data_IF_351490158586
#
_entry.id   IF_351490158586
#
_cell.length_a   1.000
_cell.length_b   1.000
_cell.length_c   1.000
_cell.angle_alpha   90.00
_cell.angle_beta   90.00
_cell.angle_gamma   90.00
#
_symmetry.space_group_name_H-M   'P 1'
#
loop_
_entity.id
_entity.type
_entity.pdbx_description
1 polymer ?
#
# COMPACT_ATOMS: atom_id res chain seq x y z
N UNK A 1 -15.08 -42.51 33.80
CA UNK A 1 -14.81 -41.42 33.35
C UNK A 1 -14.59 -40.77 34.90
N UNK A 2 -12.97 -40.98 35.03
CA UNK A 2 -11.63 -40.30 35.02
C UNK A 2 -12.26 -39.21 35.85
N UNK A 3 -11.15 -38.95 37.21
CA UNK A 3 -9.99 -38.38 37.69
C UNK A 3 -9.64 -37.19 38.56
N UNK A 4 -9.56 -37.30 39.60
CA UNK A 4 -8.93 -36.96 40.89
C UNK A 4 -8.97 -35.14 40.85
N UNK A 5 -9.63 -34.69 42.02
CA UNK A 5 -8.56 -34.98 43.92
C UNK A 5 -7.93 -34.16 44.01
N UNK A 6 -7.99 -33.17 44.66
CA UNK A 6 -6.48 -32.58 45.25
C UNK A 6 -6.91 -30.98 45.78
N UNK A 7 -7.24 -30.99 46.76
CA UNK A 7 -7.27 -29.94 47.76
C UNK A 7 -5.30 -29.44 47.77
N UNK A 8 -5.31 -28.39 48.18
CA UNK A 8 -4.16 -27.79 49.28
C UNK A 8 -4.00 -25.95 49.23
N UNK A 9 -4.22 -25.23 50.14
CA UNK A 9 -3.79 -24.81 51.01
C UNK A 9 -3.44 -23.30 50.38
N UNK A 10 -4.55 -22.18 50.96
CA UNK A 10 -4.27 -20.92 50.88
C UNK A 10 -2.68 -20.94 52.23
N UNK A 11 -1.69 -20.63 51.64
CA UNK A 11 -0.95 -20.04 52.57
C UNK A 11 -0.39 -18.10 52.36
N UNK A 12 -1.12 -17.05 52.65
CA UNK A 12 -0.83 -15.79 52.52
C UNK A 12 0.48 -15.32 53.08
N UNK A 13 1.96 -15.70 52.33
CA UNK A 13 2.93 -15.14 52.85
C UNK A 13 2.89 -13.74 52.57
N UNK A 14 2.46 -12.64 53.45
CA UNK A 14 3.06 -11.35 53.43
C UNK A 14 4.33 -11.12 53.60
N UNK A 15 4.69 -11.31 52.05
CA UNK A 15 5.82 -9.97 52.28
C UNK A 15 6.15 -9.61 50.85
N UNK A 16 5.45 -8.16 50.64
CA UNK A 16 5.83 -7.63 49.25
C UNK A 16 4.63 -7.75 48.34
N UNK A 17 4.20 -6.00 48.92
CA UNK A 17 3.12 -5.24 48.55
C UNK A 17 3.42 -5.17 47.02
N UNK A 18 3.46 -5.35 46.26
CA UNK A 18 3.49 -5.42 45.09
C UNK A 18 2.80 -5.27 44.23
N UNK A 19 1.63 -3.89 43.90
CA UNK A 19 1.09 -4.01 42.81
C UNK A 19 1.12 -3.97 41.65
N UNK A 20 0.66 -5.21 41.09
CA UNK A 20 1.39 -5.48 39.95
C UNK A 20 -0.16 -4.79 38.36
N UNK A 21 0.31 -3.71 37.75
CA UNK A 21 -0.60 -3.51 37.33
C UNK A 21 -0.70 -4.09 35.68
N UNK A 22 -1.49 -5.07 35.26
CA UNK A 22 -1.81 -5.47 34.14
C UNK A 22 -1.83 -4.89 32.54
N UNK A 23 -0.82 -3.88 32.27
CA UNK A 23 -1.16 -3.43 30.84
C UNK A 23 -1.13 -4.27 29.71
N UNK A 24 -2.53 -3.78 28.81
CA UNK A 24 -2.85 -4.47 27.77
C UNK A 24 -2.39 -3.10 26.31
N UNK A 25 -1.45 -3.32 25.60
CA UNK A 25 -1.21 -2.11 24.88
C UNK A 25 -1.90 -2.71 23.13
N UNK A 26 -2.98 -2.58 23.01
CA UNK A 26 -3.40 -2.72 21.84
C UNK A 26 -2.79 -2.19 20.40
N UNK A 27 -2.06 -2.78 19.74
CA UNK A 27 -0.97 -2.20 18.78
C UNK A 27 -2.03 -1.52 17.23
N UNK A 28 -2.55 -0.83 17.14
CA UNK A 28 -3.37 -0.46 15.80
C UNK A 28 -2.72 -0.29 14.66
N UNK A 29 -2.59 -0.99 13.52
CA UNK A 29 -1.74 -0.85 12.52
C UNK A 29 -2.42 0.52 11.87
N UNK A 30 -1.49 1.35 11.54
CA UNK A 30 -1.80 3.00 10.98
C UNK A 30 -1.59 2.62 9.62
N UNK A 31 -2.06 2.26 8.52
CA UNK A 31 -1.86 1.54 7.32
C UNK A 31 -1.62 2.57 6.40
N UNK A 32 -2.14 4.28 6.77
CA UNK A 32 -2.02 5.18 5.76
C UNK A 32 -0.90 5.63 6.17
N UNK A 33 -0.17 6.02 7.61
CA UNK A 33 1.20 6.32 7.86
C UNK A 33 2.60 5.47 7.56
N UNK A 34 2.03 4.12 6.92
CA UNK A 34 2.83 3.18 6.64
C UNK A 34 3.04 3.33 5.10
N UNK A 35 1.76 3.94 4.61
CA UNK A 35 1.98 3.99 3.13
C UNK A 35 2.59 5.58 2.68
N UNK A 36 2.16 6.40 3.63
CA UNK A 36 2.87 7.57 3.28
C UNK A 36 4.32 7.95 3.74
N UNK A 37 4.91 6.97 4.54
CA UNK A 37 6.05 6.68 4.81
C UNK A 37 7.03 6.43 3.63
N UNK A 38 6.45 5.09 3.01
CA UNK A 38 7.09 4.19 2.31
C UNK A 38 6.81 5.34 0.84
N UNK A 39 5.83 6.19 0.63
CA UNK A 39 6.08 6.88 -0.80
C UNK A 39 7.05 8.24 -0.52
N UNK A 40 6.83 8.58 0.90
CA UNK A 40 8.47 9.66 0.88
C UNK A 40 9.86 8.98 0.90
N UNK A 41 9.77 7.62 1.41
CA UNK A 41 11.48 6.61 1.18
C UNK A 41 11.82 6.78 -0.14
N UNK A 42 10.64 6.10 -1.10
CA UNK A 42 10.34 6.29 -2.37
C UNK A 42 10.91 7.25 -3.50
N UNK A 43 10.61 8.34 -2.99
CA UNK A 43 10.47 9.59 -3.43
C UNK A 43 12.07 10.23 -2.87
N UNK A 44 12.89 9.96 -2.07
CA UNK A 44 14.21 9.73 -1.63
C UNK A 44 15.06 9.20 -1.84
N UNK A 45 14.65 8.40 -3.11
CA UNK A 45 15.51 7.25 -3.74
C UNK A 45 16.16 6.44 -2.45
N UNK A 46 15.71 6.10 -1.05
CA UNK A 46 15.40 5.11 -0.41
C UNK A 46 14.46 3.52 -0.47
N UNK A 47 14.99 3.01 -1.53
CA UNK A 47 14.37 2.31 -2.22
C UNK A 47 14.46 0.62 -1.41
N UNK A 48 15.49 0.57 -0.94
CA UNK A 48 15.45 -0.65 0.21
C UNK A 48 14.93 -0.13 1.60
N UNK A 49 14.66 0.59 1.70
CA UNK A 49 13.34 1.09 3.50
C UNK A 49 12.44 1.11 3.05
N UNK A 50 11.95 2.08 1.96
CA UNK A 50 10.28 2.11 1.25
C UNK A 50 10.06 0.23 1.37
N UNK A 51 10.95 -1.14 0.65
CA UNK A 51 10.45 -2.18 0.50
C UNK A 51 10.45 -3.12 1.81
N UNK A 52 11.39 -2.67 2.82
CA UNK A 52 10.92 -2.96 3.90
C UNK A 52 10.23 -3.32 4.82
N UNK A 53 9.82 -1.31 4.37
CA UNK A 53 8.43 -1.41 5.32
C UNK A 53 7.12 -1.91 4.51
N UNK A 54 7.45 -1.44 3.38
CA UNK A 54 5.63 -2.27 2.35
C UNK A 54 5.88 -3.67 2.91
N UNK A 55 7.14 -4.76 2.92
CA UNK A 55 6.75 -5.71 3.75
C UNK A 55 6.29 -6.40 5.13
N UNK A 56 6.40 -4.73 5.90
CA UNK A 56 6.06 -4.75 7.06
C UNK A 56 4.68 -4.49 7.33
N UNK A 57 4.02 -3.94 6.49
CA UNK A 57 2.40 -3.97 6.22
C UNK A 57 1.76 -5.11 6.45
N UNK A 58 0.90 -5.27 7.74
CA UNK A 58 0.17 -6.34 8.09
C UNK A 58 -0.43 -7.29 6.89
N UNK A 59 -0.53 -8.95 6.79
CA UNK A 59 -0.90 -9.31 5.49
C UNK A 59 -2.46 -8.99 5.12
N UNK A 60 -3.36 -8.42 6.04
CA UNK A 60 -4.99 -8.58 5.87
C UNK A 60 -4.75 -6.98 4.88
N UNK A 61 -3.69 -6.15 4.90
CA UNK A 61 -3.91 -5.26 4.86
C UNK A 61 -2.88 -5.30 2.98
N UNK A 62 -2.51 -6.14 2.59
CA UNK A 62 -1.57 -6.58 1.57
C UNK A 62 -1.65 -6.25 0.30
N UNK A 63 -3.52 -6.56 0.30
CA UNK A 63 -4.38 -6.86 -0.94
C UNK A 63 -5.15 -5.46 -0.54
N UNK A 64 -4.75 -4.29 -0.46
CA UNK A 64 -5.32 -2.94 -0.46
C UNK A 64 -5.09 -2.13 -1.55
N UNK A 65 -5.75 -2.12 -2.13
CA UNK A 65 -5.63 -0.86 -3.74
C UNK A 65 -3.94 0.03 -3.11
N UNK A 66 -4.42 0.67 -2.03
CA UNK A 66 -3.42 1.51 -1.85
C UNK A 66 -2.57 1.27 -1.82
N UNK A 67 -2.02 -0.02 -1.10
CA UNK A 67 -0.86 -0.78 -0.81
C UNK A 67 -0.42 -1.47 -1.89
N UNK A 68 -0.76 -2.12 -2.86
CA UNK A 68 -0.72 -2.74 -4.46
C UNK A 68 0.53 -1.73 -5.00
N UNK A 69 -0.91 -0.31 -4.97
CA UNK A 69 -0.68 1.01 -6.18
C UNK A 69 0.46 1.39 -5.50
N UNK A 70 0.88 1.89 -4.55
CA UNK A 70 2.52 2.04 -4.10
C UNK A 70 3.45 1.25 -4.01
N UNK A 71 3.53 -0.13 -4.22
CA UNK A 71 4.48 -0.72 -4.32
C UNK A 71 4.51 -1.64 -5.87
N UNK A 72 3.67 -0.91 -6.44
CA UNK A 72 4.08 -1.14 -7.99
C UNK A 72 4.67 0.41 -8.28
N UNK A 73 4.34 1.14 -7.76
CA UNK A 73 4.92 2.69 -8.11
C UNK A 73 6.72 2.60 -8.27
N UNK A 74 6.66 2.34 -6.60
CA UNK A 74 8.28 1.77 -6.23
C UNK A 74 9.00 0.92 -6.86
N UNK A 75 8.33 0.06 -7.75
CA UNK A 75 8.89 -0.75 -8.75
C UNK A 75 9.26 0.41 -9.60
N UNK A 76 8.18 1.08 -10.23
CA UNK A 76 8.27 1.83 -11.64
C UNK A 76 9.39 2.72 -11.48
N UNK A 77 9.32 3.63 -10.41
CA UNK A 77 10.70 4.27 -9.90
C UNK A 77 12.17 3.97 -9.74
N UNK A 78 11.86 2.69 -9.58
CA UNK A 78 13.27 1.55 -9.33
C UNK A 78 14.06 1.14 -10.78
N UNK A 79 13.33 1.02 -11.64
CA UNK A 79 13.20 0.82 -12.69
C UNK A 79 12.92 -0.79 -12.93
N UNK A 80 12.60 -1.40 -11.95
CA UNK A 80 12.09 -2.85 -11.88
C UNK A 80 10.26 -3.27 -12.73
N UNK A 81 10.70 -2.96 -14.40
CA UNK A 81 9.55 -3.05 -14.85
C UNK A 81 8.83 -4.37 -15.36
N UNK A 82 9.55 -5.21 -15.25
CA UNK A 82 9.31 -7.10 -15.67
C UNK A 82 8.74 -6.96 -14.53
N UNK A 83 9.10 -6.96 -13.23
CA UNK A 83 8.53 -7.38 -11.66
C UNK A 83 6.93 -6.61 -11.69
N UNK A 84 6.89 -5.07 -12.10
CA UNK A 84 5.78 -4.68 -12.30
C UNK A 84 4.86 -4.76 -12.80
N UNK A 85 5.23 -5.33 -14.48
CA UNK A 85 3.95 -6.32 -14.77
C UNK A 85 3.21 -7.76 -14.51
N UNK A 86 4.55 -8.30 -14.10
CA UNK A 86 4.16 -9.31 -13.53
C UNK A 86 3.00 -9.08 -12.41
N UNK A 87 3.48 -8.42 -11.41
CA UNK A 87 2.82 -8.03 -10.28
C UNK A 87 1.55 -7.47 -10.76
N UNK A 88 1.13 -6.58 -11.29
CA UNK A 88 -0.13 -5.78 -11.70
C UNK A 88 -0.64 -6.35 -12.54
N UNK A 89 -0.24 -7.91 -13.44
CA UNK A 89 -1.78 -8.58 -14.18
C UNK A 89 -2.15 -9.57 -13.11
N UNK A 90 -1.31 -9.93 -12.34
CA UNK A 90 -1.84 -10.79 -11.16
C UNK A 90 -2.56 -10.32 -10.55
N UNK A 91 -3.01 -9.28 -10.05
CA UNK A 91 -3.38 -8.22 -9.84
C UNK A 91 -4.83 -7.65 -10.33
N UNK A 92 -5.03 -8.31 -11.45
CA UNK A 92 -6.03 -7.91 -12.57
C UNK A 92 -7.19 -8.82 -12.34
N UNK A 93 -7.45 -9.58 -11.32
CA UNK A 93 -8.54 -10.57 -11.03
C UNK A 93 -9.09 -10.35 -10.33
N UNK A 94 -9.16 -9.67 -9.24
CA UNK A 94 -10.40 -9.36 -7.85
C UNK A 94 -10.28 -7.46 -7.92
N UNK A 95 -11.41 -7.32 -7.82
CA UNK A 95 -11.88 -6.28 -6.66
C UNK A 95 -11.50 -4.95 -6.92
N UNK A 96 -10.75 -4.53 -8.20
CA UNK A 96 -10.69 -2.88 -8.24
C UNK A 96 -11.79 -2.29 -9.36
N UNK A 97 -11.88 -0.93 -8.30
CA UNK A 97 -13.19 -0.30 -9.35
C UNK A 97 -12.34 0.04 -10.50
N UNK A 98 -13.40 0.53 -12.05
CA UNK A 98 -12.89 0.97 -12.75
C UNK A 98 -11.83 2.11 -13.13
N UNK A 99 -12.03 2.68 -11.98
CA UNK A 99 -10.58 4.24 -11.89
C UNK A 99 -9.31 3.60 -11.61
N UNK A 100 -9.17 2.29 -10.75
CA UNK A 100 -8.08 1.83 -10.04
C UNK A 100 -7.01 0.84 -11.46
N UNK A 101 -8.22 -0.11 -11.98
CA UNK A 101 -8.09 -0.75 -12.46
C UNK A 101 -7.41 -0.16 -13.71
N UNK A 102 -7.86 1.26 -14.78
CA UNK A 102 -7.44 2.46 -15.60
C UNK A 102 -6.02 2.75 -14.78
N UNK A 103 -5.62 2.80 -13.82
CA UNK A 103 -4.25 3.39 -12.89
C UNK A 103 -3.27 2.37 -12.98
N UNK A 104 -3.65 1.18 -12.93
CA UNK A 104 -2.43 -0.05 -12.73
C UNK A 104 -2.72 -0.28 -14.73
N UNK A 105 -3.33 0.00 -15.41
CA UNK A 105 -3.07 -0.59 -16.96
C UNK A 105 -1.98 1.02 -17.16
N UNK A 106 -1.90 2.35 -16.99
CA UNK A 106 -0.97 3.17 -16.75
C UNK A 106 0.33 3.11 -16.97
N UNK A 107 0.19 2.71 -15.27
CA UNK A 107 1.38 2.19 -14.61
C UNK A 107 1.96 0.54 -15.58
N UNK A 108 1.94 -0.14 -16.14
CA UNK A 108 1.90 -1.11 -17.28
C UNK A 108 2.55 -0.37 -18.65
N UNK A 109 1.80 0.73 -19.02
CA UNK A 109 1.90 1.29 -19.98
C UNK A 109 3.31 2.14 -19.46
N UNK A 110 3.35 2.63 -19.39
CA UNK A 110 5.05 3.60 -18.62
C UNK A 110 5.94 2.62 -18.62
N UNK A 111 5.73 1.68 -17.40
CA UNK A 111 6.65 0.31 -17.61
C UNK A 111 7.06 -0.16 -19.47
N UNK A 112 6.09 -0.23 -19.88
CA UNK A 112 6.71 -1.40 -21.36
C UNK A 112 7.04 -0.35 -22.16
N UNK A 113 6.47 1.49 -22.23
CA UNK A 113 7.15 1.95 -22.97
C UNK A 113 8.76 2.49 -22.78
N UNK A 114 9.18 2.44 -21.03
CA UNK A 114 10.54 2.35 -20.58
C UNK A 114 11.82 1.02 -20.87
N UNK A 115 10.79 0.17 -21.08
CA UNK A 115 11.64 -0.89 -21.63
C UNK A 115 11.59 -0.73 -23.15
N UNK A 116 10.95 -0.55 -24.11
CA UNK A 116 10.91 -0.54 -25.41
C UNK A 116 11.71 0.78 -26.41
N UNK A 117 13.08 0.58 -25.64
CA UNK A 117 13.80 1.77 -26.34
C UNK A 117 14.50 1.58 -27.76
N UNK A 118 14.12 0.85 -28.39
CA UNK A 118 14.39 0.22 -29.53
C UNK A 118 13.22 -0.42 -30.58
N UNK A 119 12.06 -0.52 -30.48
CA UNK A 119 10.80 -1.36 -31.50
C UNK A 119 9.70 -0.65 -31.73
N UNK A 120 9.48 0.52 -32.40
CA UNK A 120 8.29 1.07 -32.74
C UNK A 120 6.76 0.38 -33.08
N UNK A 121 7.30 -0.89 -33.12
CA UNK A 121 6.00 -1.78 -33.32
C UNK A 121 5.10 -2.56 -31.92
N UNK A 122 5.54 -2.29 -31.22
CA UNK A 122 5.25 -2.34 -30.00
C UNK A 122 4.07 -1.40 -29.40
N UNK A 123 5.04 -0.26 -29.63
CA UNK A 123 4.21 0.82 -28.76
C UNK A 123 2.86 1.37 -29.32
N UNK A 124 2.56 1.07 -30.73
CA UNK A 124 1.78 1.14 -32.15
C UNK A 124 -0.14 0.10 -31.26
N UNK A 125 0.15 -0.76 -31.43
CA UNK A 125 -0.59 -1.81 -30.69
C UNK A 125 -1.45 -1.44 -29.81
N UNK A 126 -0.22 -1.33 -28.51
CA UNK A 126 -0.47 -0.40 -27.19
C UNK A 126 -1.36 0.99 -27.21
N UNK A 127 -0.98 1.54 -28.24
CA UNK A 127 -1.94 2.95 -28.24
C UNK A 127 -3.14 2.36 -28.39
N UNK A 128 -3.45 1.57 -29.31
CA UNK A 128 -4.67 1.27 -29.84
C UNK A 128 -5.13 0.69 -28.65
N UNK A 129 -4.79 0.34 -28.24
CA UNK A 129 -5.20 -0.51 -26.41
C UNK A 129 -5.87 0.51 -25.49
N UNK A 130 -4.75 1.76 -25.47
CA UNK A 130 -5.25 2.62 -24.96
C UNK A 130 -6.47 3.69 -25.50
N UNK A 131 -6.64 3.54 -26.61
CA UNK A 131 -7.72 4.65 -27.64
C UNK A 131 -9.07 4.25 -26.56
N UNK A 132 -9.47 3.42 -25.67
CA UNK A 132 -10.57 3.98 -24.89
C UNK A 132 -10.32 4.61 -23.69
N UNK A 133 -8.95 4.85 -23.36
CA UNK A 133 -8.79 5.47 -22.23
C UNK A 133 -8.68 7.19 -22.57
N UNK A 134 -9.78 8.20 -22.80
CA UNK A 134 -9.34 9.26 -22.95
C UNK A 134 -8.30 10.09 -21.98
N UNK A 135 -6.92 10.25 -21.75
CA UNK A 135 -5.86 10.65 -21.36
C UNK A 135 -6.13 12.44 -20.54
N UNK A 136 -7.11 13.24 -21.83
CA UNK A 136 -7.84 14.35 -21.12
C UNK A 136 -8.47 14.71 -19.62
N UNK A 137 -9.28 13.19 -20.32
CA UNK A 137 -10.52 13.06 -18.99
C UNK A 137 -9.82 12.48 -17.94
N UNK A 138 -8.82 11.64 -17.48
CA UNK A 138 -7.96 11.38 -16.81
C UNK A 138 -6.97 12.48 -16.10
N UNK A 139 -6.65 13.19 -17.09
CA UNK A 139 -5.65 14.44 -16.14
C UNK A 139 -6.60 15.26 -15.22
N UNK A 140 -8.05 15.19 -16.03
CA UNK A 140 -8.97 16.63 -15.71
C UNK A 140 -9.61 15.91 -14.59
N UNK A 141 -9.72 14.59 -14.02
CA UNK A 141 -10.47 13.81 -12.70
C UNK A 141 -9.37 13.60 -11.97
N UNK A 142 -7.98 13.10 -12.09
CA UNK A 142 -6.93 13.62 -11.64
C UNK A 142 -6.65 15.04 -10.70
N UNK A 143 -6.39 15.82 -11.68
CA UNK A 143 -6.47 17.22 -11.56
C UNK A 143 -7.69 17.89 -10.16
N UNK A 144 -8.82 17.17 -10.68
CA UNK A 144 -10.03 18.01 -9.91
C UNK A 144 -10.25 17.18 -8.48
N UNK A 145 -9.62 15.61 -8.56
CA UNK A 145 -9.60 15.29 -6.95
C UNK A 145 -8.31 15.88 -6.24
N UNK A 146 -7.32 15.86 -6.83
CA UNK A 146 -6.09 16.58 -6.03
C UNK A 146 -6.43 17.78 -5.67
N UNK A 147 -7.45 18.94 -6.65
CA UNK A 147 -7.46 19.75 -5.93
C UNK A 147 -8.08 20.30 -4.62
N UNK A 148 -9.36 19.28 -4.73
CA UNK A 148 -10.47 19.08 -3.74
C UNK A 148 -9.92 18.39 -2.54
N UNK A 149 -9.03 17.52 -2.65
CA UNK A 149 -7.56 17.17 -1.24
C UNK A 149 -7.16 18.56 -0.74
N UNK A 150 -6.73 18.80 -1.55
CA UNK A 150 -5.61 20.25 -1.24
C UNK A 150 -6.64 21.35 -0.27
N UNK A 151 -8.23 21.17 -0.74
CA UNK A 151 -8.76 22.14 0.07
C UNK A 151 -9.44 21.91 1.22
N UNK A 152 -9.29 20.44 1.77
CA UNK A 152 -9.97 19.78 3.02
C UNK A 152 -8.50 20.21 4.23
N UNK A 153 -7.02 20.08 3.64
CA UNK A 153 -6.21 20.44 4.62
C UNK A 153 -6.00 21.90 5.26
N UNK A 154 -6.55 22.82 4.42
CA UNK A 154 -6.31 24.15 4.76
C UNK A 154 -7.22 24.68 5.63
N UNK A 155 -7.62 24.13 6.53
CA UNK A 155 -8.74 24.81 7.65
C UNK A 155 -8.56 23.91 9.54
N UNK A 156 -7.41 23.94 9.38
CA UNK A 156 -7.01 24.08 11.32
C UNK A 156 -6.25 24.72 11.72
N UNK A 157 -6.33 25.66 11.49
CA UNK A 157 -5.56 27.33 12.31
C UNK A 157 -6.29 27.17 13.52
N UNK A 158 -6.43 26.72 14.57
CA UNK A 158 -5.95 27.10 15.89
C UNK A 158 -5.95 28.03 16.03
N UNK A 159 -6.37 28.74 16.63
CA UNK A 159 -6.53 30.51 17.45
C UNK A 159 -7.40 30.05 18.68
#
# INVERSE_FOLDING_TARGET
MERQDGQRHAELNRDGDGFTMEFKIDVVDDIEAQVEEMMRLGALGNFKDARQLSQSIAPVHQQKFEVVFEQLRLMLDQGAYTDLIERAEFHHKDAYTPIQSTLLKMMIAIARISMSSTEDSQASEFLRGLQHIDPLLLCEGLQQRLTDELWITEEVRIA
#
